data_IF_875610803049
#
_entry.id   IF_875610803049
#
_cell.length_a   1.000
_cell.length_b   1.000
_cell.length_c   1.000
_cell.angle_alpha   90.00
_cell.angle_beta   90.00
_cell.angle_gamma   90.00
#
_symmetry.space_group_name_H-M   'P 1'
#
loop_
_entity.id
_entity.type
_entity.pdbx_description
1 polymer ?
#
# COMPACT_ATOMS: atom_id res chain seq x y z
N UNK A 1 20.07 -76.14 -19.39
CA UNK A 1 19.40 -75.02 -20.04
C UNK A 1 19.02 -73.77 -18.74
N UNK A 2 19.97 -73.01 -18.51
CA UNK A 2 19.83 -71.92 -17.97
C UNK A 2 18.72 -70.22 -18.64
N UNK A 3 17.43 -70.36 -17.90
CA UNK A 3 16.74 -69.59 -17.92
C UNK A 3 17.05 -67.79 -17.42
N UNK A 4 17.99 -67.59 -18.03
CA UNK A 4 18.13 -65.81 -16.81
C UNK A 4 17.05 -64.96 -17.58
N UNK A 5 16.26 -64.37 -16.39
CA UNK A 5 15.24 -63.25 -16.12
C UNK A 5 15.79 -61.93 -15.71
N UNK A 6 15.65 -61.11 -16.82
CA UNK A 6 15.87 -59.94 -17.07
C UNK A 6 15.35 -59.11 -16.39
N UNK A 7 15.24 -58.44 -14.96
CA UNK A 7 14.52 -57.44 -14.28
C UNK A 7 14.29 -56.08 -14.89
N UNK A 8 13.78 -55.31 -15.70
CA UNK A 8 13.88 -53.62 -16.61
C UNK A 8 13.10 -53.00 -15.15
N UNK A 9 13.99 -52.38 -14.32
CA UNK A 9 13.55 -51.36 -13.16
C UNK A 9 13.70 -50.34 -14.18
N UNK A 10 11.89 -49.16 -14.30
CA UNK A 10 11.46 -48.59 -14.82
C UNK A 10 11.89 -47.29 -13.83
N UNK A 11 13.34 -46.46 -13.96
CA UNK A 11 12.66 -45.46 -12.93
C UNK A 11 12.16 -44.08 -13.82
N UNK A 12 11.15 -44.32 -12.97
CA UNK A 12 10.28 -42.53 -12.99
C UNK A 12 11.18 -41.56 -12.59
N UNK A 13 11.40 -40.82 -12.92
CA UNK A 13 11.74 -39.63 -12.90
C UNK A 13 10.43 -39.00 -12.74
N UNK A 14 10.35 -38.06 -11.32
CA UNK A 14 9.22 -37.32 -11.36
C UNK A 14 9.71 -35.88 -11.62
N UNK A 15 9.47 -35.08 -12.36
CA UNK A 15 10.12 -33.50 -12.62
C UNK A 15 9.08 -32.78 -11.92
N UNK A 16 9.13 -32.37 -10.80
CA UNK A 16 8.90 -31.09 -9.91
C UNK A 16 8.80 -30.06 -10.53
N UNK A 17 7.47 -28.99 -11.50
CA UNK A 17 7.79 -28.38 -11.91
C UNK A 17 7.62 -27.16 -10.80
N UNK A 18 8.49 -26.19 -10.07
CA UNK A 18 8.87 -25.45 -9.92
C UNK A 18 7.94 -24.13 -10.04
N UNK A 19 6.51 -24.34 -10.10
CA UNK A 19 6.23 -22.86 -10.61
C UNK A 19 6.72 -21.47 -10.22
N UNK A 20 8.16 -21.02 -10.73
CA UNK A 20 7.92 -19.54 -10.20
C UNK A 20 7.58 -18.97 -10.13
N UNK A 21 5.99 -18.14 -9.17
CA UNK A 21 5.49 -16.60 -9.59
C UNK A 21 6.81 -15.85 -10.23
N UNK A 22 6.17 -15.55 -11.94
CA UNK A 22 6.70 -14.50 -12.51
C UNK A 22 6.43 -13.24 -11.88
N UNK A 23 7.85 -12.27 -10.62
CA UNK A 23 7.16 -11.22 -10.51
C UNK A 23 7.15 -10.51 -12.11
N UNK A 24 6.17 -9.73 -12.52
CA UNK A 24 5.91 -8.92 -13.73
C UNK A 24 7.10 -7.88 -14.07
N UNK A 25 7.70 -7.75 -14.87
CA UNK A 25 8.66 -6.78 -14.89
C UNK A 25 8.30 -5.55 -15.02
N UNK A 26 8.53 -4.78 -13.68
CA UNK A 26 8.02 -3.49 -13.24
C UNK A 26 7.17 -3.60 -12.12
N UNK A 27 7.22 -4.84 -11.58
CA UNK A 27 6.21 -4.62 -9.91
C UNK A 27 7.85 -5.22 -9.33
N UNK A 28 7.53 -3.81 -8.20
CA UNK A 28 8.36 -4.19 -6.83
C UNK A 28 7.43 -4.95 -5.50
N UNK A 29 7.52 -6.23 -5.47
CA UNK A 29 6.93 -6.45 -3.67
C UNK A 29 7.64 -5.72 -3.04
N UNK A 30 6.83 -5.61 -1.86
CA UNK A 30 7.32 -5.41 -0.34
C UNK A 30 6.59 -6.11 0.40
N UNK A 31 6.84 -6.26 1.92
CA UNK A 31 6.57 -6.68 2.90
C UNK A 31 6.28 -5.68 4.07
N UNK A 32 5.55 -4.96 4.68
CA UNK A 32 5.05 -3.98 5.61
C UNK A 32 4.75 -5.07 6.70
N UNK A 33 5.91 -5.51 7.74
CA UNK A 33 5.24 -5.97 9.25
C UNK A 33 4.92 -4.84 9.94
N UNK A 34 3.52 -5.36 10.51
CA UNK A 34 2.78 -4.01 11.38
C UNK A 34 2.76 -4.96 12.94
N UNK A 35 2.37 -4.07 13.59
CA UNK A 35 2.01 -4.39 14.98
C UNK A 35 0.32 -5.38 15.16
N UNK A 36 -0.32 -5.55 14.10
CA UNK A 36 -1.55 -6.49 13.82
C UNK A 36 -1.09 -7.44 12.75
N UNK A 37 0.30 -7.22 12.26
CA UNK A 37 0.50 -8.41 11.14
C UNK A 37 1.33 -7.84 9.81
N UNK A 38 1.22 -8.75 9.19
CA UNK A 38 2.17 -8.37 8.07
C UNK A 38 0.96 -7.88 6.54
N UNK A 39 1.53 -6.61 6.30
CA UNK A 39 0.81 -6.35 4.71
C UNK A 39 1.96 -6.63 3.52
N UNK A 40 1.75 -7.28 2.43
CA UNK A 40 2.20 -7.66 1.46
C UNK A 40 1.79 -6.62 0.31
N UNK A 41 2.57 -5.88 -0.48
CA UNK A 41 2.18 -4.92 -1.31
C UNK A 41 2.67 -4.70 -2.74
N UNK A 42 2.60 -5.04 -3.80
CA UNK A 42 2.97 -4.93 -5.08
C UNK A 42 2.61 -3.42 -5.45
N UNK A 43 3.65 -2.91 -5.93
CA UNK A 43 4.35 -1.41 -6.47
C UNK A 43 4.67 -1.46 -8.29
N UNK A 44 3.35 -0.66 -8.70
CA UNK A 44 3.76 -0.58 -10.14
C UNK A 44 5.02 0.39 -10.50
N UNK A 45 5.92 -0.09 -11.09
CA UNK A 45 7.46 0.97 -11.15
C UNK A 45 6.88 1.33 -12.57
N UNK A 46 6.30 0.62 -13.28
CA UNK A 46 6.22 1.02 -14.54
C UNK A 46 5.00 2.07 -14.58
N UNK A 47 4.24 1.77 -14.08
CA UNK A 47 3.00 2.68 -14.06
C UNK A 47 3.28 4.21 -13.43
N UNK A 48 4.09 4.03 -12.12
CA UNK A 48 4.10 5.15 -11.93
C UNK A 48 5.72 5.29 -11.13
N UNK A 49 6.61 5.48 -11.82
CA UNK A 49 8.25 5.32 -11.28
C UNK A 49 8.57 6.43 -10.44
N UNK A 50 7.70 7.72 -10.73
CA UNK A 50 8.21 8.73 -9.77
C UNK A 50 7.72 8.27 -8.15
N UNK A 51 6.46 8.03 -8.19
CA UNK A 51 6.00 7.62 -6.99
C UNK A 51 5.97 6.42 -6.36
N UNK A 52 6.67 5.72 -7.03
CA UNK A 52 7.37 4.18 -6.50
C UNK A 52 8.51 4.38 -6.07
N UNK A 53 9.52 5.53 -6.82
CA UNK A 53 10.73 5.57 -6.59
C UNK A 53 10.89 6.21 -5.46
N UNK A 54 10.15 7.04 -5.41
CA UNK A 54 10.19 7.91 -3.80
C UNK A 54 10.12 6.81 -2.40
N UNK A 55 8.96 6.03 -2.76
CA UNK A 55 8.00 5.26 -1.74
C UNK A 55 9.46 4.16 -1.30
N UNK A 56 10.11 3.37 -2.71
CA UNK A 56 11.14 2.62 -2.79
C UNK A 56 12.54 3.51 -1.76
N UNK A 57 12.69 4.81 -1.87
CA UNK A 57 13.74 5.17 -0.98
C UNK A 57 13.61 4.85 0.42
N UNK A 58 12.31 5.65 0.91
CA UNK A 58 12.08 5.16 2.30
C UNK A 58 11.95 3.77 2.95
N UNK A 59 11.73 2.96 2.04
CA UNK A 59 11.85 1.46 2.27
C UNK A 59 13.34 1.00 2.31
N UNK A 60 14.06 1.28 1.13
CA UNK A 60 15.72 1.19 1.38
C UNK A 60 16.08 1.49 2.07
N UNK A 61 15.98 2.73 2.55
CA UNK A 61 16.49 4.06 3.20
C UNK A 61 15.75 3.63 5.47
N UNK A 62 15.29 2.49 5.14
CA UNK A 62 14.64 1.82 6.28
C UNK A 62 13.90 3.34 7.04
N UNK A 63 13.61 4.55 6.74
CA UNK A 63 12.65 5.46 7.43
C UNK A 63 11.23 5.36 7.40
N UNK A 64 10.72 4.21 7.15
CA UNK A 64 9.03 3.83 7.64
C UNK A 64 9.58 3.03 8.77
N UNK A 65 10.35 2.63 9.69
CA UNK A 65 10.50 2.11 10.55
C UNK A 65 10.36 2.86 11.74
N UNK A 66 9.38 1.93 12.78
CA UNK A 66 9.01 2.81 13.52
C UNK A 66 7.65 3.68 13.58
N UNK A 67 7.50 4.08 12.19
CA UNK A 67 6.16 4.82 12.17
C UNK A 67 5.40 4.20 12.51
N UNK A 68 3.77 4.70 11.79
CA UNK A 68 2.61 4.09 12.06
C UNK A 68 1.08 4.59 11.34
N UNK A 69 0.55 3.58 11.21
CA UNK A 69 -0.79 4.45 10.99
C UNK A 69 -1.67 4.78 11.92
N UNK A 70 -2.08 6.16 11.27
CA UNK A 70 -2.04 7.43 12.67
C UNK A 70 -3.50 7.55 12.92
N UNK A 71 -4.70 7.06 11.80
CA UNK A 71 -5.25 7.62 10.90
C UNK A 71 -6.60 6.62 10.41
N UNK A 72 -7.84 6.77 10.47
CA UNK A 72 -8.49 5.80 9.88
C UNK A 72 -9.88 6.79 9.59
N UNK A 73 -10.39 6.43 7.92
CA UNK A 73 -11.27 7.18 7.87
C UNK A 73 -12.45 5.76 7.46
N UNK A 74 -13.58 6.54 8.05
CA UNK A 74 -14.40 5.16 7.22
C UNK A 74 -15.99 6.33 6.96
N UNK A 75 -16.88 5.63 6.44
CA UNK A 75 -18.01 7.00 5.81
C UNK A 75 -19.01 7.02 7.24
N UNK A 76 -18.65 6.50 8.33
CA UNK A 76 -19.44 7.17 9.10
C UNK A 76 -18.62 8.57 9.90
N UNK A 77 -17.56 8.35 9.91
CA UNK A 77 -16.17 9.60 10.20
C UNK A 77 -16.14 10.22 9.73
N UNK A 78 -15.73 10.17 8.20
CA UNK A 78 -15.54 11.34 7.47
C UNK A 78 -15.87 12.75 7.04
N UNK A 79 -15.80 13.49 7.44
CA UNK A 79 -16.08 15.01 7.17
C UNK A 79 -15.57 15.37 6.08
N UNK A 80 -14.93 14.83 4.73
CA UNK A 80 -14.91 15.29 3.44
C UNK A 80 -16.29 15.17 2.68
N UNK A 81 -16.22 15.14 1.23
CA UNK A 81 -17.14 14.99 0.11
C UNK A 81 -16.45 14.80 -1.18
N UNK A 82 -16.74 13.66 -1.80
CA UNK A 82 -17.36 12.61 -1.73
C UNK A 82 -16.68 11.74 -0.39
N UNK A 83 -17.62 10.73 0.22
CA UNK A 83 -17.28 10.13 1.55
C UNK A 83 -15.90 9.30 0.85
N UNK A 84 -14.72 8.78 1.96
CA UNK A 84 -14.36 8.07 1.63
C UNK A 84 -14.02 6.82 2.77
N UNK A 85 -13.32 5.71 2.43
CA UNK A 85 -12.77 4.58 3.64
C UNK A 85 -11.27 4.41 2.92
N UNK A 86 -10.44 4.47 4.48
CA UNK A 86 -9.03 4.74 4.22
C UNK A 86 -7.90 3.99 5.22
N UNK A 87 -7.29 3.58 5.58
CA UNK A 87 -6.26 4.37 6.41
C UNK A 87 -5.08 4.61 5.92
N UNK A 88 -4.62 5.67 7.15
CA UNK A 88 -3.57 6.48 6.26
C UNK A 88 -2.02 6.42 7.66
N UNK A 89 -0.90 6.36 6.67
CA UNK A 89 0.04 6.26 7.71
C UNK A 89 1.30 6.99 6.79
N UNK A 90 2.17 6.89 7.83
CA UNK A 90 3.61 7.39 7.34
C UNK A 90 4.62 7.84 8.80
N UNK A 91 5.38 8.77 8.25
CA UNK A 91 5.96 9.32 9.12
C UNK A 91 5.12 10.45 10.20
N UNK A 92 4.22 10.10 9.90
CA UNK A 92 3.26 11.53 10.62
C UNK A 92 3.69 13.07 10.92
N UNK A 93 4.54 13.04 12.15
CA UNK A 93 4.72 15.21 12.13
C UNK A 93 6.31 14.85 12.05
N UNK A 94 6.62 13.56 11.82
CA UNK A 94 8.29 13.58 11.15
C UNK A 94 8.34 14.10 10.01
N UNK A 95 9.51 15.53 9.76
CA UNK A 95 10.03 16.04 8.73
C UNK A 95 10.17 14.61 7.63
N UNK A 96 9.56 15.01 6.07
CA UNK A 96 10.34 13.95 5.44
C UNK A 96 11.96 14.19 4.96
N UNK A 97 12.83 12.59 5.24
CA UNK A 97 13.85 12.99 4.73
C UNK A 97 14.08 13.30 3.16
N UNK A 98 13.20 13.32 2.51
CA UNK A 98 13.55 13.51 0.94
C UNK A 98 12.58 14.50 0.44
N UNK A 99 13.03 15.82 -0.61
CA UNK A 99 11.90 16.76 -1.01
C UNK A 99 10.55 15.75 -1.84
N UNK A 100 9.80 16.97 -1.76
CA UNK A 100 8.47 16.29 -2.67
C UNK A 100 8.47 16.43 -3.74
N UNK A 101 7.58 15.18 -4.29
CA UNK A 101 7.33 14.82 -6.02
C UNK A 101 6.62 15.09 -6.36
N UNK A 102 6.39 15.28 -7.85
CA UNK A 102 5.96 15.35 -8.99
C UNK A 102 4.28 14.40 -8.57
N UNK A 103 3.44 14.92 -9.22
CA UNK A 103 2.70 14.19 -9.34
C UNK A 103 2.02 13.02 -10.44
N UNK A 104 2.02 12.58 -10.15
CA UNK A 104 1.61 11.45 -11.15
C UNK A 104 -0.35 10.96 -11.00
N UNK A 105 -0.88 11.37 -11.43
CA UNK A 105 -2.32 11.16 -11.49
C UNK A 105 -3.21 9.92 -11.95
N UNK A 106 -3.90 9.29 -11.24
CA UNK A 106 -4.39 8.15 -11.97
C UNK A 106 -5.00 8.10 -13.59
N UNK A 107 -4.82 9.52 -14.32
CA UNK A 107 -4.93 9.40 -15.93
C UNK A 107 -4.13 8.87 -16.22
N UNK A 108 -3.21 9.46 -15.85
CA UNK A 108 -1.13 9.18 -16.47
C UNK A 108 -1.26 7.83 -15.99
N UNK A 109 -1.02 7.32 -15.26
CA UNK A 109 -0.52 5.66 -14.32
C UNK A 109 -2.04 4.67 -14.85
N UNK A 110 -3.18 5.04 -15.18
CA UNK A 110 -3.90 4.34 -15.13
C UNK A 110 -4.61 3.16 -13.97
N UNK A 111 -3.96 3.54 -12.88
CA UNK A 111 -4.32 3.00 -11.43
C UNK A 111 -5.19 3.47 -10.66
N UNK A 112 -6.25 3.00 -10.81
CA UNK A 112 -7.37 3.62 -10.28
C UNK A 112 -7.50 3.54 -8.09
N UNK A 113 -8.33 4.35 -7.77
CA UNK A 113 -8.31 3.69 -6.19
C UNK A 113 -9.52 2.88 -5.90
N UNK A 114 -9.03 1.44 -6.08
CA UNK A 114 -10.11 0.37 -6.19
C UNK A 114 -9.22 0.05 -4.52
N UNK A 115 -10.26 -1.45 -4.59
CA UNK A 115 -9.95 -1.99 -2.82
C UNK A 115 -8.57 -2.48 -2.52
N UNK A 116 -7.81 -2.04 -1.87
CA UNK A 116 -6.57 -2.50 -1.59
C UNK A 116 -5.47 -1.35 -2.27
N UNK A 117 -5.81 -0.12 -3.04
CA UNK A 117 -4.61 0.34 -3.50
C UNK A 117 -4.31 1.15 -2.60
N UNK A 118 -2.15 1.20 -2.71
CA UNK A 118 -1.70 2.19 -1.68
C UNK A 118 -2.03 3.78 -2.76
N UNK A 119 -1.83 5.09 -1.93
CA UNK A 119 -1.39 5.63 -2.88
C UNK A 119 -0.92 7.14 -1.93
N UNK A 120 -0.19 8.13 -2.31
CA UNK A 120 0.76 9.28 -1.37
C UNK A 120 -0.64 9.76 -1.17
N UNK A 121 -0.65 10.17 0.20
CA UNK A 121 -0.99 11.36 1.00
C UNK A 121 -0.36 12.74 0.44
N UNK A 122 -1.48 13.91 0.47
CA UNK A 122 -0.65 14.93 0.21
C UNK A 122 -1.79 16.34 0.68
N UNK A 123 -1.01 17.75 0.59
CA UNK A 123 -1.58 19.19 0.61
C UNK A 123 -1.67 19.25 -1.02
N UNK A 124 -1.11 20.49 -1.23
CA UNK A 124 -1.62 20.67 -3.35
C UNK A 124 -0.70 19.96 -3.68
N UNK A 125 -1.21 19.60 -5.23
CA UNK A 125 -0.25 19.20 -6.13
C UNK A 125 1.16 19.46 -5.49
N UNK A 126 1.79 18.31 -6.31
CA UNK A 126 3.18 18.11 -5.89
C UNK A 126 3.82 18.35 -4.59
N UNK A 127 3.02 17.90 -3.49
CA UNK A 127 3.73 17.99 -2.21
C UNK A 127 3.63 16.38 -1.38
N UNK A 128 3.50 15.75 -2.05
CA UNK A 128 3.33 14.05 -1.93
C UNK A 128 5.02 13.83 -1.38
N UNK A 129 5.46 13.40 -0.26
CA UNK A 129 6.57 12.63 0.49
C UNK A 129 6.96 11.20 0.75
N UNK A 130 6.18 10.97 2.10
CA UNK A 130 6.22 10.08 2.98
C UNK A 130 5.20 9.78 3.96
N UNK A 131 3.79 10.30 3.19
CA UNK A 131 2.37 9.82 4.08
C UNK A 131 1.81 9.23 2.82
N UNK A 132 0.82 8.09 3.30
CA UNK A 132 0.51 7.24 2.47
C UNK A 132 -0.95 7.19 2.90
N UNK A 133 -1.82 6.35 2.50
CA UNK A 133 -2.79 5.44 2.37
C UNK A 133 -3.39 4.36 1.85
N UNK A 134 -3.96 3.17 2.37
CA UNK A 134 -4.86 2.59 1.40
C UNK A 134 -6.35 2.74 1.53
N UNK A 135 -6.30 2.30 0.63
CA UNK A 135 -8.24 2.18 0.21
C UNK A 135 -8.99 0.69 0.77
N UNK A 136 -10.15 0.68 1.56
CA UNK A 136 -10.85 0.22 1.82
C UNK A 136 -11.89 -0.01 0.69
N UNK A 137 -12.52 -0.73 -0.28
CA UNK A 137 -13.16 -0.65 -0.83
C UNK A 137 -13.15 0.28 -2.24
N UNK A 138 -13.60 0.65 -2.72
CA UNK A 138 -13.57 1.17 -4.33
C UNK A 138 -14.15 2.70 -4.15
N UNK A 139 -12.62 3.70 -4.16
CA UNK A 139 -12.09 5.02 -3.62
C UNK A 139 -12.61 5.80 -4.86
N UNK A 140 -13.38 5.97 -6.04
CA UNK A 140 -13.52 7.07 -7.13
C UNK A 140 -13.51 8.85 -6.88
N UNK A 141 -14.33 9.06 -6.07
CA UNK A 141 -13.63 10.00 -5.71
C UNK A 141 -12.09 10.61 -5.45
N UNK A 142 -11.85 9.60 -5.21
CA UNK A 142 -9.84 9.91 -5.08
C UNK A 142 -9.28 9.86 -6.30
N UNK A 143 -9.83 9.35 -7.31
CA UNK A 143 -9.32 9.72 -8.97
C UNK A 143 -9.29 11.26 -9.60
N UNK A 144 -8.36 11.03 -10.80
CA UNK A 144 -8.02 12.25 -11.24
C UNK A 144 -9.85 13.04 -12.21
N UNK A 145 -9.61 14.09 -11.92
CA UNK A 145 -11.27 14.35 -12.69
C UNK A 145 -12.45 14.51 -11.45
N UNK A 146 -12.08 13.72 -10.60
CA UNK A 146 -13.38 14.01 -8.96
C UNK A 146 -12.47 15.38 -8.35
N UNK A 147 -13.95 15.39 -7.53
CA UNK A 147 -13.93 16.45 -6.43
C UNK A 147 -13.78 16.43 -4.88
N UNK A 148 -12.95 15.07 -4.99
CA UNK A 148 -12.68 15.37 -3.30
C UNK A 148 -11.57 16.18 -3.29
N UNK A 149 -10.58 16.22 -4.10
CA UNK A 149 -9.61 17.81 -3.47
C UNK A 149 -10.46 19.03 -4.44
N UNK A 150 -10.71 19.49 -4.29
CA UNK A 150 -10.93 20.96 -5.24
C UNK A 150 -10.08 21.41 -6.47
N UNK A 151 -9.19 20.55 -6.25
CA UNK A 151 -8.07 20.66 -7.92
C UNK A 151 -8.20 20.38 -8.47
N UNK A 152 -8.95 18.62 -8.22
CA UNK A 152 -9.58 17.97 -9.23
C UNK A 152 -8.82 17.17 -9.55
N UNK A 153 -7.34 17.09 -9.26
CA UNK A 153 -6.05 16.37 -9.49
C UNK A 153 -6.19 15.07 -8.80
N UNK A 154 -6.62 14.47 -8.24
CA UNK A 154 -6.76 13.32 -7.21
C UNK A 154 -5.53 12.86 -6.25
N UNK A 155 -5.42 11.58 -6.32
CA UNK A 155 -4.44 11.25 -5.48
C UNK A 155 -3.40 10.27 -6.40
N UNK A 156 -1.93 10.15 -6.29
CA UNK A 156 -1.24 9.45 -6.65
C UNK A 156 -1.34 7.86 -5.92
N UNK A 157 -1.91 7.15 -6.70
CA UNK A 157 -1.95 5.67 -6.83
C UNK A 157 -0.61 4.61 -7.37
N UNK A 158 -0.22 4.05 -6.52
CA UNK A 158 1.19 3.66 -6.71
C UNK A 158 1.25 1.83 -6.58
N UNK A 159 0.74 1.08 -6.20
CA UNK A 159 0.48 -0.10 -5.92
C UNK A 159 -0.67 -0.81 -5.38
N UNK A 160 -0.82 -2.37 -5.26
CA UNK A 160 -2.05 -2.96 -4.81
C UNK A 160 -1.64 -3.87 -3.39
N UNK A 161 -1.76 -4.00 -2.41
CA UNK A 161 -1.93 -4.75 -1.55
C UNK A 161 -2.71 -6.53 -1.89
N UNK A 162 -1.58 -7.15 -1.65
CA UNK A 162 -1.67 -8.61 -2.56
C UNK A 162 -1.57 -9.53 -1.45
N UNK A 163 -1.61 -9.54 -0.31
CA UNK A 163 -1.93 -10.01 0.66
C UNK A 163 -2.29 -9.04 2.20
N UNK A 164 -3.03 -9.73 3.22
CA UNK A 164 -2.58 -8.94 4.32
C UNK A 164 -3.91 -7.44 4.28
N UNK A 165 -5.16 -7.72 3.40
CA UNK A 165 -6.61 -7.23 3.68
C UNK A 165 -7.28 -7.05 4.73
N UNK A 166 -7.03 -8.16 5.65
CA UNK A 166 -7.98 -8.37 7.04
C UNK A 166 -6.75 -7.67 7.63
N UNK A 167 -5.50 -7.89 7.99
CA UNK A 167 -5.18 -6.27 8.73
C UNK A 167 -5.22 -5.29 8.22
N UNK A 168 -5.55 -4.49 7.04
CA UNK A 168 -5.79 -3.71 7.07
C UNK A 168 -7.41 -3.13 7.16
N UNK A 169 -8.09 -4.03 7.31
CA UNK A 169 -9.63 -4.10 7.54
C UNK A 169 -9.67 -3.71 9.37
N UNK A 170 -9.11 -4.80 10.15
CA UNK A 170 -8.45 -4.13 11.42
C UNK A 170 -8.26 -3.34 11.85
N UNK A 171 -7.08 -2.59 11.26
CA UNK A 171 -6.70 -1.32 11.64
C UNK A 171 -7.64 -0.33 10.92
N UNK A 172 -8.80 -0.45 10.28
CA UNK A 172 -9.54 0.26 10.12
C UNK A 172 -10.72 0.86 11.04
N UNK A 173 -10.77 -0.50 11.51
CA UNK A 173 -11.94 -0.73 12.50
C UNK A 173 -11.68 -0.45 13.96
N UNK A 174 -10.27 0.03 14.05
CA UNK A 174 -9.97 0.34 15.54
C UNK A 174 -10.35 2.32 16.18
N UNK A 175 -10.48 2.00 17.41
CA UNK A 175 -11.25 3.15 18.19
C UNK A 175 -10.40 4.61 17.45
N UNK A 176 -11.09 5.55 16.96
CA UNK A 176 -10.18 6.71 16.71
C UNK A 176 -10.98 8.05 16.88
N UNK A 177 -10.60 7.99 18.24
CA UNK A 177 -11.26 8.77 19.37
C UNK A 177 -9.81 9.72 19.97
N UNK A 178 -8.72 9.76 19.76
CA UNK A 178 -7.58 10.87 19.99
C UNK A 178 -8.50 12.03 19.22
N UNK A 179 -7.50 13.05 20.39
CA UNK A 179 -7.54 14.29 19.98
C UNK A 179 -7.20 14.74 18.31
N UNK A 180 -7.76 16.34 17.76
CA UNK A 180 -7.50 16.64 16.63
C UNK A 180 -7.28 17.84 16.76
N UNK A 181 -6.52 18.90 16.22
CA UNK A 181 -6.31 20.28 16.51
C UNK A 181 -7.04 20.05 15.07
N UNK A 182 -7.80 19.42 13.99
CA UNK A 182 -8.35 19.87 12.50
C UNK A 182 -9.78 19.27 12.47
N UNK A 183 -10.84 19.86 12.30
CA UNK A 183 -12.34 19.68 12.00
C UNK A 183 -12.52 18.48 10.98
N UNK A 184 -11.45 18.94 10.08
CA UNK A 184 -11.57 17.88 8.63
C UNK A 184 -10.86 16.71 9.82
N UNK A 185 -10.27 16.53 10.48
CA UNK A 185 -9.39 14.90 10.86
C UNK A 185 -10.07 14.53 11.78
N UNK A 186 -11.40 15.57 12.56
CA UNK A 186 -11.78 14.96 14.21
C UNK A 186 -12.45 13.72 14.15
N UNK A 187 -12.35 12.93 15.07
CA UNK A 187 -12.91 11.68 15.49
C UNK A 187 -12.48 10.66 14.14
N UNK A 188 -10.93 10.61 13.71
CA UNK A 188 -10.33 9.90 12.38
C UNK A 188 -9.20 9.45 12.91
N UNK A 189 -8.68 10.27 14.36
CA UNK A 189 -7.36 9.92 14.66
C UNK A 189 -6.87 8.77 16.15
N UNK A 190 -6.49 7.43 15.29
CA UNK A 190 -6.78 6.69 16.45
C UNK A 190 -5.73 6.60 17.76
N UNK A 191 -6.97 6.16 18.58
CA UNK A 191 -6.47 6.30 20.18
C UNK A 191 -5.15 5.45 20.27
N UNK A 192 -4.56 4.46 19.80
CA UNK A 192 -3.31 4.01 20.15
C UNK A 192 -3.09 3.24 18.45
N UNK A 193 -2.05 4.12 17.80
CA UNK A 193 -1.59 4.11 16.51
C UNK A 193 -0.66 2.97 15.84
N UNK A 194 -1.44 2.39 15.15
CA UNK A 194 -0.88 0.86 15.04
C UNK A 194 1.20 0.93 14.16
N UNK A 195 1.80 0.44 14.88
CA UNK A 195 3.04 0.87 14.72
C UNK A 195 3.75 -0.11 13.48
N UNK A 196 4.00 0.52 12.33
CA UNK A 196 4.75 0.11 11.37
C UNK A 196 6.76 -0.42 11.63
N UNK A 197 6.22 -2.24 12.06
CA UNK A 197 7.35 -2.13 12.17
C UNK A 197 8.66 -2.04 11.72
N UNK A 198 8.30 -2.44 10.63
CA UNK A 198 9.27 -2.73 9.38
C UNK A 198 8.69 -2.54 7.86
N UNK A 199 9.54 -1.94 7.03
CA UNK A 199 8.97 -2.10 5.61
C UNK A 199 10.16 -2.67 4.80
N UNK A 200 10.22 -3.89 3.94
CA UNK A 200 11.10 -4.57 3.09
C UNK A 200 10.80 -4.92 1.80
N UNK A 201 11.78 -4.82 0.66
CA UNK A 201 11.78 -5.65 -0.25
C UNK A 201 11.33 -7.41 -0.08
N UNK A 202 10.38 -8.04 -1.10
CA UNK A 202 10.31 -9.17 -1.00
C UNK A 202 11.31 -9.71 -1.56
N UNK A 203 11.96 -10.92 -1.17
CA UNK A 203 12.59 -11.70 -1.53
C UNK A 203 12.60 -12.38 -2.97
#
# INVERSE_FOLDING_TARGET
MIRTTINTFLSLILLSVISGANADEGTVRITMATSQGDIEIDLYMDKAPLTVGNFLKLVDGEHLDGSSFYRVVTYENDNGNPKIEVIQGGRGDEESPFPPIDHETTEQTGILHEDGVISMARGDVGTASSEFFICLGDQPGLDYGNVRNPDEQGFAAFGKVVNGMDVVRRINASPADAPSDSDYTKGQILSEPVIIVSVRRAN
#
